data_IF_334815645598
#
_entry.id   IF_334815645598
#
_cell.length_a   1.000
_cell.length_b   1.000
_cell.length_c   1.000
_cell.angle_alpha   90.00
_cell.angle_beta   90.00
_cell.angle_gamma   90.00
#
_symmetry.space_group_name_H-M   'P 1'
#
loop_
_entity.id
_entity.type
_entity.pdbx_description
1 polymer ?
#
# COMPACT_ATOMS: atom_id res chain seq x y z
N UNK A 1 59.73 -27.46 51.45
CA UNK A 1 59.93 -26.84 50.16
C UNK A 1 60.33 -27.53 49.11
N UNK A 2 60.10 -27.48 48.19
CA UNK A 2 58.99 -26.26 47.74
C UNK A 2 59.06 -26.94 46.03
N UNK A 3 57.54 -26.76 45.26
CA UNK A 3 57.25 -27.12 44.42
C UNK A 3 57.73 -28.32 42.95
N UNK A 4 56.91 -29.39 42.93
CA UNK A 4 57.32 -30.10 41.93
C UNK A 4 55.48 -29.56 40.82
N UNK A 5 56.22 -28.53 40.31
CA UNK A 5 55.41 -27.90 38.85
C UNK A 5 55.49 -29.25 37.98
N UNK A 6 55.05 -29.38 37.75
CA UNK A 6 54.54 -30.53 36.63
C UNK A 6 53.95 -29.70 35.52
N UNK A 7 55.40 -29.25 34.58
CA UNK A 7 55.35 -28.55 33.19
C UNK A 7 54.92 -29.60 32.61
N UNK A 8 53.67 -30.45 32.56
CA UNK A 8 53.43 -30.79 31.55
C UNK A 8 53.12 -30.37 29.73
N UNK A 9 54.36 -29.67 29.41
CA UNK A 9 54.54 -29.79 28.34
C UNK A 9 54.20 -30.31 27.37
N UNK A 10 52.59 -30.71 26.54
CA UNK A 10 52.41 -31.54 25.73
C UNK A 10 52.73 -30.88 25.03
N UNK A 11 53.66 -32.28 24.33
CA UNK A 11 54.23 -31.89 23.01
C UNK A 11 53.42 -31.71 22.00
N UNK A 12 52.71 -30.91 21.67
CA UNK A 12 51.85 -30.83 20.58
C UNK A 12 52.99 -30.67 19.02
N UNK A 13 51.92 -32.22 18.68
CA UNK A 13 52.87 -32.58 17.59
C UNK A 13 53.22 -31.75 16.28
N UNK A 14 54.72 -31.43 15.42
CA UNK A 14 55.05 -30.77 14.33
C UNK A 14 53.63 -29.99 13.55
N UNK A 15 52.70 -31.48 13.67
CA UNK A 15 51.94 -31.15 12.25
C UNK A 15 50.85 -30.50 12.91
N UNK A 16 50.71 -30.32 13.90
CA UNK A 16 49.08 -29.45 14.77
C UNK A 16 49.41 -28.42 14.51
N UNK A 17 50.74 -27.92 15.05
CA UNK A 17 50.98 -26.48 14.86
C UNK A 17 51.37 -25.94 13.43
N UNK A 18 52.14 -26.80 12.43
CA UNK A 18 51.47 -26.15 11.14
C UNK A 18 49.92 -26.64 10.45
N UNK A 19 49.34 -27.18 10.40
CA UNK A 19 47.69 -26.91 10.64
C UNK A 19 46.96 -25.80 11.04
N UNK A 20 47.51 -25.51 12.10
CA UNK A 20 46.86 -24.35 12.75
C UNK A 20 46.91 -23.34 12.28
N UNK A 21 48.35 -22.93 11.49
CA UNK A 21 49.44 -21.71 10.26
C UNK A 21 48.25 -21.76 9.45
N UNK A 22 47.98 -23.17 8.71
CA UNK A 22 47.49 -22.91 7.00
C UNK A 22 45.95 -22.49 7.32
N UNK A 23 45.01 -23.30 8.60
CA UNK A 23 43.81 -23.35 9.08
C UNK A 23 43.34 -21.75 8.65
N UNK A 24 43.69 -20.95 9.37
CA UNK A 24 43.37 -19.56 9.49
C UNK A 24 43.57 -19.25 7.83
N UNK A 25 44.48 -19.01 6.79
CA UNK A 25 44.94 -18.89 5.23
C UNK A 25 43.38 -19.78 4.63
N UNK A 26 43.10 -20.74 4.99
CA UNK A 26 41.97 -21.71 4.49
C UNK A 26 40.67 -20.77 5.01
N UNK A 27 40.25 -20.68 6.29
CA UNK A 27 39.31 -19.72 6.43
C UNK A 27 39.35 -18.32 5.57
N UNK A 28 40.47 -17.69 5.96
CA UNK A 28 40.68 -16.72 4.62
C UNK A 28 39.43 -16.32 3.54
N UNK A 29 40.44 -17.71 2.47
CA UNK A 29 40.30 -17.73 1.63
C UNK A 29 38.82 -18.41 1.04
N UNK A 30 38.13 -18.95 2.27
CA UNK A 30 36.48 -19.40 2.15
C UNK A 30 35.67 -18.67 2.34
N UNK A 31 36.54 -17.28 3.08
CA UNK A 31 35.72 -15.85 3.71
C UNK A 31 35.58 -15.14 2.30
N UNK A 32 36.36 -15.05 1.53
CA UNK A 32 36.79 -14.12 0.34
C UNK A 32 35.55 -14.56 -1.03
N UNK A 33 35.62 -16.26 -0.76
CA UNK A 33 34.76 -17.54 -1.77
C UNK A 33 33.38 -16.72 -1.46
N UNK A 34 33.12 -16.65 0.09
CA UNK A 34 31.73 -16.53 0.23
C UNK A 34 31.11 -14.62 -0.58
N UNK A 35 32.26 -13.93 0.25
CA UNK A 35 32.05 -12.43 -0.11
C UNK A 35 31.92 -12.38 -1.68
N UNK A 36 33.04 -13.00 -2.89
CA UNK A 36 32.42 -12.96 -3.93
C UNK A 36 31.47 -13.33 -4.54
N UNK A 37 31.03 -14.71 -3.81
CA UNK A 37 29.43 -14.98 -4.41
C UNK A 37 28.53 -14.18 -3.77
N UNK A 38 28.78 -13.36 -3.12
CA UNK A 38 27.26 -12.50 -2.05
C UNK A 38 27.16 -10.91 -2.99
N UNK A 39 28.62 -10.81 -3.68
CA UNK A 39 28.65 -9.61 -5.26
C UNK A 39 28.28 -9.99 -6.02
N UNK A 40 28.22 -11.28 -6.48
CA UNK A 40 28.00 -12.36 -8.13
C UNK A 40 26.61 -12.34 -7.86
N UNK A 41 25.96 -12.66 -6.57
CA UNK A 41 24.68 -13.21 -6.32
C UNK A 41 24.13 -11.67 -6.74
N UNK A 42 24.12 -11.03 -5.57
CA UNK A 42 23.55 -9.57 -5.69
C UNK A 42 23.56 -9.02 -6.98
N UNK A 43 24.70 -9.08 -7.50
CA UNK A 43 24.25 -8.55 -9.07
C UNK A 43 23.39 -9.04 -9.88
N UNK A 44 23.54 -10.44 -9.48
CA UNK A 44 22.22 -11.38 -10.78
C UNK A 44 20.96 -10.52 -10.21
N UNK A 45 20.59 -10.61 -8.90
CA UNK A 45 19.18 -10.37 -8.27
C UNK A 45 18.80 -8.57 -8.29
N UNK A 46 19.56 -7.50 -8.92
CA UNK A 46 19.63 -6.29 -9.04
C UNK A 46 19.33 -6.26 -10.75
N UNK A 47 19.21 -7.13 -11.39
CA UNK A 47 18.95 -6.99 -12.65
C UNK A 47 18.24 -8.30 -13.16
N UNK A 48 17.48 -9.20 -12.38
CA UNK A 48 16.48 -9.84 -12.55
C UNK A 48 15.49 -8.97 -12.50
N UNK A 49 14.93 -7.98 -11.24
CA UNK A 49 13.62 -7.65 -11.43
C UNK A 49 13.07 -6.68 -12.76
N UNK A 50 14.48 -5.85 -12.84
CA UNK A 50 14.60 -4.96 -14.26
C UNK A 50 14.75 -5.75 -15.73
N UNK A 51 14.84 -7.13 -15.62
CA UNK A 51 14.83 -7.99 -16.85
C UNK A 51 13.73 -8.08 -17.07
N UNK A 52 12.78 -8.33 -15.36
CA UNK A 52 11.65 -9.27 -15.54
C UNK A 52 10.34 -7.99 -16.22
N UNK A 53 10.63 -6.68 -15.35
CA UNK A 53 9.81 -5.85 -15.58
C UNK A 53 9.85 -5.30 -17.02
N UNK A 54 11.25 -5.17 -17.73
CA UNK A 54 11.58 -4.72 -19.13
C UNK A 54 11.15 -6.00 -19.83
N UNK A 55 11.19 -7.20 -19.41
CA UNK A 55 10.39 -8.23 -20.57
C UNK A 55 8.80 -8.43 -20.33
N UNK A 56 8.32 -7.98 -19.13
CA UNK A 56 7.14 -7.87 -19.19
C UNK A 56 6.30 -6.73 -19.74
N UNK A 57 7.01 -5.17 -19.96
CA UNK A 57 6.94 -4.11 -20.23
C UNK A 57 7.39 -4.48 -22.02
N UNK A 58 8.14 -5.38 -22.76
CA UNK A 58 8.24 -5.31 -23.83
C UNK A 58 7.09 -6.45 -24.53
N UNK A 59 7.08 -7.47 -23.46
CA UNK A 59 5.78 -8.29 -23.73
C UNK A 59 4.25 -7.39 -24.25
N UNK A 60 4.08 -6.39 -23.31
CA UNK A 60 2.97 -5.62 -23.13
C UNK A 60 2.98 -4.60 -24.57
N UNK A 61 4.36 -4.40 -24.84
CA UNK A 61 4.60 -2.99 -26.02
C UNK A 61 4.48 -4.46 -27.14
N UNK A 62 4.77 -4.90 -27.53
CA UNK A 62 4.81 -6.47 -28.41
C UNK A 62 3.59 -6.64 -28.91
N UNK A 63 3.04 -6.94 -28.18
CA UNK A 63 1.14 -7.37 -27.73
C UNK A 63 0.28 -5.81 -28.00
N UNK A 64 0.75 -4.66 -27.48
CA UNK A 64 -0.16 -3.72 -28.16
C UNK A 64 0.24 -3.07 -29.45
N UNK A 65 2.10 -3.27 -29.74
CA UNK A 65 2.16 -2.73 -31.42
C UNK A 65 1.56 -3.76 -32.38
N UNK A 66 1.48 -5.36 -31.97
CA UNK A 66 0.47 -6.23 -32.86
C UNK A 66 -0.82 -5.79 -32.96
N UNK A 67 -1.36 -5.17 -31.58
CA UNK A 67 -2.27 -4.97 -31.64
C UNK A 67 -3.17 -3.47 -32.14
N UNK A 68 -1.99 -2.26 -32.31
CA UNK A 68 -2.36 -1.66 -33.20
C UNK A 68 -1.98 -1.68 -34.84
N UNK A 69 -1.45 -2.55 -34.97
CA UNK A 69 -1.61 -3.37 -36.09
C UNK A 69 -3.11 -3.36 -36.90
N UNK A 70 -4.15 -4.14 -35.87
CA UNK A 70 -5.51 -4.49 -36.12
C UNK A 70 -6.16 -3.23 -35.36
N UNK A 71 -6.45 -2.04 -36.18
CA UNK A 71 -7.64 -1.30 -35.32
C UNK A 71 -8.92 -1.75 -35.74
N UNK A 72 -9.12 -2.41 -34.07
CA UNK A 72 -10.69 -2.65 -33.76
C UNK A 72 -11.24 -3.19 -32.67
N UNK A 73 -10.41 -3.73 -32.00
CA UNK A 73 -10.38 -4.66 -30.92
C UNK A 73 -9.94 -4.40 -29.56
N UNK A 74 -11.04 -3.57 -28.61
CA UNK A 74 -10.73 -3.04 -27.28
C UNK A 74 -10.79 -4.85 -26.64
N UNK A 75 -9.65 -4.35 -25.26
CA UNK A 75 -9.51 -6.03 -24.67
C UNK A 75 -10.75 -6.59 -23.61
N UNK A 76 -12.05 -5.74 -23.45
CA UNK A 76 -12.70 -6.45 -22.73
C UNK A 76 -13.46 -7.34 -24.09
N UNK A 77 -14.15 -8.93 -24.12
CA UNK A 77 -15.04 -9.23 -24.67
C UNK A 77 -16.16 -9.18 -24.00
N UNK A 78 -16.47 -8.20 -23.28
CA UNK A 78 -18.09 -7.37 -23.25
C UNK A 78 -18.62 -8.23 -24.27
N UNK A 79 -19.40 -8.95 -24.39
CA UNK A 79 -20.27 -9.60 -25.19
C UNK A 79 -20.92 -8.36 -25.86
N UNK A 80 -21.54 -8.00 -27.37
CA UNK A 80 -22.41 -7.18 -27.40
C UNK A 80 -23.77 -6.70 -26.22
N UNK A 81 -24.12 -7.77 -25.97
CA UNK A 81 -24.77 -8.05 -25.14
C UNK A 81 -24.78 -7.81 -23.68
N UNK A 82 -23.67 -7.73 -23.44
CA UNK A 82 -23.19 -7.20 -22.16
C UNK A 82 -22.56 -5.71 -22.38
N UNK A 83 -22.60 -5.02 -23.21
CA UNK A 83 -21.99 -3.75 -23.71
C UNK A 83 -23.91 -3.08 -23.71
N UNK A 84 -24.75 -3.58 -24.36
CA UNK A 84 -25.79 -3.60 -24.06
C UNK A 84 -26.57 -2.87 -22.47
N UNK A 85 -26.25 -4.32 -21.89
CA UNK A 85 -26.66 -4.03 -20.23
C UNK A 85 -25.97 -2.92 -19.65
N UNK A 86 -24.56 -2.94 -20.23
CA UNK A 86 -23.92 -2.21 -19.09
C UNK A 86 -24.80 -0.61 -19.36
N UNK A 87 -24.76 -0.36 -20.30
CA UNK A 87 -25.34 0.94 -20.94
C UNK A 87 -26.70 1.28 -20.67
N UNK A 88 -28.17 0.00 -20.21
CA UNK A 88 -29.16 0.31 -19.80
C UNK A 88 -29.12 0.57 -17.96
N UNK A 89 -27.58 -0.13 -17.49
CA UNK A 89 -27.14 0.19 -16.12
C UNK A 89 -27.03 1.44 -16.02
N UNK A 90 -26.36 2.36 -17.02
CA UNK A 90 -25.35 3.35 -16.54
C UNK A 90 -26.73 4.54 -16.81
N UNK A 91 -27.71 4.16 -17.98
CA UNK A 91 -28.62 5.04 -17.84
C UNK A 91 -29.66 5.37 -16.65
N UNK A 92 -30.04 3.54 -16.01
CA UNK A 92 -30.57 3.99 -14.70
C UNK A 92 -29.57 4.34 -13.46
N UNK A 93 -28.61 4.36 -13.48
CA UNK A 93 -27.71 4.88 -12.77
C UNK A 93 -27.53 6.78 -12.67
N UNK A 94 -27.93 7.02 -13.82
CA UNK A 94 -27.98 8.58 -13.98
C UNK A 94 -29.36 9.17 -13.79
N UNK A 95 -30.20 8.16 -13.80
CA UNK A 95 -31.75 8.69 -13.53
C UNK A 95 -31.76 8.78 -12.13
N UNK A 96 -31.20 7.80 -11.61
CA UNK A 96 -31.00 6.97 -10.15
C UNK A 96 -30.27 8.55 -9.15
N UNK A 97 -29.25 8.67 -9.55
CA UNK A 97 -28.67 9.58 -9.66
C UNK A 97 -29.06 11.07 -9.17
N UNK A 98 -30.41 11.29 -10.74
CA UNK A 98 -30.72 12.83 -10.23
C UNK A 98 -32.02 12.51 -9.23
N UNK A 99 -33.00 11.71 -9.35
CA UNK A 99 -33.92 11.66 -8.36
C UNK A 99 -33.40 11.23 -6.67
N UNK A 100 -31.88 10.70 -6.55
CA UNK A 100 -31.71 11.09 -5.07
C UNK A 100 -31.15 12.22 -4.62
N UNK A 101 -30.41 13.47 -5.72
CA UNK A 101 -30.46 14.85 -5.92
C UNK A 101 -31.66 15.49 -5.66
N UNK A 102 -32.44 15.32 -6.12
CA UNK A 102 -33.51 16.03 -5.78
C UNK A 102 -34.02 15.86 -4.42
N UNK A 103 -34.84 14.40 -3.51
CA UNK A 103 -34.57 13.60 -2.58
C UNK A 103 -33.75 14.63 -1.52
N UNK A 104 -32.74 14.75 -1.83
CA UNK A 104 -31.09 15.34 -0.77
C UNK A 104 -31.84 17.14 -0.68
N UNK A 105 -32.42 17.56 -1.84
CA UNK A 105 -32.61 18.68 -2.28
C UNK A 105 -34.01 19.25 -1.24
N UNK A 106 -34.49 18.78 -1.29
CA UNK A 106 -36.35 18.57 -0.80
C UNK A 106 -35.91 17.76 0.67
N UNK A 107 -34.89 17.06 1.13
CA UNK A 107 -34.81 17.12 2.81
C UNK A 107 -33.52 18.14 3.43
N UNK A 108 -33.26 18.87 2.71
CA UNK A 108 -32.22 19.76 3.06
C UNK A 108 -33.32 21.25 3.28
N UNK A 109 -34.08 21.37 2.70
CA UNK A 109 -35.25 22.04 2.68
C UNK A 109 -35.85 22.08 3.86
N UNK A 110 -35.93 21.05 4.39
CA UNK A 110 -37.11 20.84 5.07
C UNK A 110 -36.20 20.90 6.92
N UNK A 111 -35.26 20.28 6.65
CA UNK A 111 -34.03 20.54 7.87
C UNK A 111 -34.05 22.39 7.72
N UNK A 112 -33.78 23.07 6.98
CA UNK A 112 -33.80 24.51 6.99
C UNK A 112 -34.72 24.88 7.49
N UNK A 113 -35.69 24.44 7.28
CA UNK A 113 -37.06 24.74 7.72
C UNK A 113 -36.90 24.92 9.39
N UNK A 114 -37.38 23.85 9.54
CA UNK A 114 -36.94 23.15 11.09
C UNK A 114 -35.99 24.21 11.71
N UNK A 115 -34.93 24.00 11.41
CA UNK A 115 -34.04 25.28 12.00
C UNK A 115 -34.72 26.05 12.47
N UNK A 116 -34.99 27.01 11.40
CA UNK A 116 -35.55 28.72 11.37
C UNK A 116 -36.59 28.18 12.53
N UNK A 117 -37.47 27.67 12.58
CA UNK A 117 -38.46 27.51 13.45
C UNK A 117 -38.06 26.85 14.23
N UNK A 118 -37.32 26.32 15.11
CA UNK A 118 -36.53 25.87 16.45
C UNK A 118 -36.09 27.20 16.70
N UNK A 119 -35.02 28.00 16.00
CA UNK A 119 -34.32 29.01 15.58
C UNK A 119 -35.46 30.46 16.94
N UNK A 120 -36.86 30.33 15.78
CA UNK A 120 -37.97 31.38 16.49
C UNK A 120 -38.36 31.07 17.77
N UNK A 121 -38.39 29.64 17.71
CA UNK A 121 -39.56 29.30 19.42
C UNK A 121 -38.85 29.21 20.01
N UNK A 122 -37.23 29.14 20.21
CA UNK A 122 -36.13 29.53 21.57
C UNK A 122 -36.42 31.07 21.54
N UNK A 123 -36.01 31.69 20.73
CA UNK A 123 -36.60 33.57 20.85
C UNK A 123 -37.43 33.79 21.39
N UNK A 124 -38.32 33.54 21.21
CA UNK A 124 -39.92 33.96 21.59
C UNK A 124 -39.76 33.60 23.13
N UNK A 125 -39.60 32.18 23.40
CA UNK A 125 -39.02 32.12 24.73
C UNK A 125 -38.33 32.62 25.96
N UNK A 126 -37.06 33.16 25.19
CA UNK A 126 -36.16 33.95 25.62
C UNK A 126 -37.01 35.77 26.15
N UNK A 127 -37.85 35.80 24.74
CA UNK A 127 -38.50 37.39 25.09
C UNK A 127 -39.67 37.19 26.03
N UNK A 128 -40.17 36.21 25.95
CA UNK A 128 -41.22 36.43 27.04
C UNK A 128 -40.70 36.10 28.39
N UNK A 129 -39.44 35.13 28.90
CA UNK A 129 -38.90 35.78 29.71
C UNK A 129 -37.93 36.92 30.15
N UNK A 130 -37.45 37.67 29.40
CA UNK A 130 -37.13 39.00 29.47
C UNK A 130 -38.91 39.95 30.58
N UNK A 131 -40.04 40.00 29.31
CA UNK A 131 -41.07 40.43 29.54
C UNK A 131 -41.44 40.05 31.06
N UNK A 132 -41.77 38.85 31.94
CA UNK A 132 -41.81 38.56 33.14
C UNK A 132 -40.63 38.81 34.03
N UNK A 133 -39.59 38.80 33.74
CA UNK A 133 -38.67 40.07 34.44
C UNK A 133 -38.92 41.23 34.45
N UNK A 134 -39.53 42.10 33.59
CA UNK A 134 -39.62 43.53 33.63
C UNK A 134 -40.70 43.66 34.25
N UNK A 135 -41.40 42.79 34.10
CA UNK A 135 -43.01 43.20 35.34
C UNK A 135 -43.16 42.88 36.48
N UNK A 136 -41.74 41.62 36.63
CA UNK A 136 -41.40 41.60 38.53
C UNK A 136 -40.51 42.90 38.94
N UNK A 137 -39.85 43.65 38.16
CA UNK A 137 -38.58 45.14 38.63
C UNK A 137 -39.87 46.30 38.64
N UNK A 138 -41.12 46.40 37.80
CA UNK A 138 -42.48 47.50 37.90
C UNK A 138 -43.24 46.75 38.82
#
# INVERSE_FOLDING_TARGET
>A
MADATTAVAASTSPYWTWFQSVFWIIILVIILIVFYFIIREVRLWRNTPRLAEIDLEKEKLNLMKTEMGQPGRSFFRVSPEQLGEIRTLDEENAALATDIFAKHSIVDKRIERLENMVKITKLDRMVEKIKDEEKRLR
#
